data_IF_163982832799
#
_entry.id   IF_163982832799
#
_cell.length_a   1.000
_cell.length_b   1.000
_cell.length_c   1.000
_cell.angle_alpha   90.00
_cell.angle_beta   90.00
_cell.angle_gamma   90.00
#
_symmetry.space_group_name_H-M   'P 1'
#
loop_
_entity.id
_entity.type
_entity.pdbx_description
1 polymer ?
#
# COMPACT_ATOMS: atom_id res chain seq x y z
N UNK A 1 -18.06 -3.74 -21.60
CA UNK A 1 -17.17 -2.82 -21.61
C UNK A 1 -15.81 -3.77 -21.38
N UNK A 2 -14.15 -4.17 -22.10
CA UNK A 2 -13.07 -4.45 -21.01
C UNK A 2 -12.42 -3.29 -20.42
N UNK A 3 -12.56 -3.37 -18.79
CA UNK A 3 -11.78 -2.85 -17.97
C UNK A 3 -10.33 -3.05 -18.51
N UNK A 4 -9.70 -1.62 -18.88
CA UNK A 4 -8.41 -1.63 -19.45
C UNK A 4 -7.75 -1.91 -17.85
N UNK A 5 -6.97 -2.95 -18.44
CA UNK A 5 -6.50 -3.98 -17.35
C UNK A 5 -5.07 -2.57 -16.65
N UNK A 6 -5.67 -2.39 -15.31
CA UNK A 6 -4.57 -1.10 -14.64
C UNK A 6 -3.24 -1.73 -15.32
N UNK A 7 -2.33 -0.71 -15.77
CA UNK A 7 -0.61 -0.88 -15.62
C UNK A 7 -0.13 -1.30 -14.25
N UNK A 8 0.73 -2.16 -14.25
CA UNK A 8 1.45 -2.76 -13.39
C UNK A 8 2.27 -1.98 -12.62
N UNK A 9 2.49 -0.97 -13.14
CA UNK A 9 3.39 0.22 -11.51
C UNK A 9 1.87 1.13 -11.33
N UNK A 10 0.77 1.18 -11.75
CA UNK A 10 -0.14 1.44 -10.68
C UNK A 10 -0.58 0.89 -9.92
N UNK A 11 -0.48 -0.92 -10.53
CA UNK A 11 -1.02 -2.01 -9.23
C UNK A 11 0.16 -2.22 -8.06
N UNK A 12 1.13 -1.85 -7.91
CA UNK A 12 2.64 -1.49 -7.77
C UNK A 12 1.99 -0.14 -6.60
N UNK A 13 1.36 0.88 -7.01
CA UNK A 13 1.43 1.67 -6.12
C UNK A 13 0.46 1.73 -5.16
N UNK A 14 -0.93 0.30 -5.81
CA UNK A 14 -1.95 0.53 -4.83
C UNK A 14 -1.40 -1.04 -3.98
N UNK A 15 -0.50 -1.63 -4.47
CA UNK A 15 -0.23 -3.04 -3.19
C UNK A 15 0.73 -1.90 -2.36
N UNK A 16 2.28 -1.03 -2.50
CA UNK A 16 2.57 -0.48 -1.59
C UNK A 16 1.61 0.22 -0.50
N UNK A 17 0.67 1.23 -0.61
CA UNK A 17 -0.53 1.57 0.00
C UNK A 17 -0.98 0.92 0.80
N UNK A 18 -1.53 -0.47 0.69
CA UNK A 18 -2.38 -1.32 1.21
C UNK A 18 -0.72 -1.94 2.34
N UNK A 19 0.15 -2.28 1.74
CA UNK A 19 1.22 -2.87 2.75
C UNK A 19 1.88 -1.08 3.57
N UNK A 20 1.66 -0.40 3.57
CA UNK A 20 1.97 1.03 4.27
C UNK A 20 1.03 0.85 5.28
N UNK A 21 -0.47 0.69 5.05
CA UNK A 21 -1.31 1.22 5.79
C UNK A 21 -1.40 0.00 6.82
N UNK A 22 -1.16 -1.54 6.49
CA UNK A 22 -1.34 -2.96 6.90
C UNK A 22 0.14 -2.69 8.84
N UNK A 23 1.49 -1.96 7.79
CA UNK A 23 2.40 -1.30 9.15
C UNK A 23 1.89 -0.18 9.91
N UNK A 24 1.19 0.41 9.69
CA UNK A 24 0.65 1.36 10.15
C UNK A 24 -0.46 1.70 11.38
N UNK A 25 -1.64 0.11 10.93
CA UNK A 25 -2.41 -0.65 11.90
C UNK A 25 -2.11 -1.02 12.66
N UNK A 26 -0.73 -2.07 12.37
CA UNK A 26 0.13 -2.73 13.19
C UNK A 26 0.45 -1.85 14.46
N UNK A 27 1.44 -0.86 13.98
CA UNK A 27 1.85 0.41 14.95
C UNK A 27 1.58 1.45 14.45
N UNK A 28 1.00 1.97 15.14
CA UNK A 28 0.43 3.68 14.46
C UNK A 28 1.65 4.25 15.04
N UNK A 29 2.51 4.18 16.13
CA UNK A 29 3.80 4.76 16.86
C UNK A 29 5.18 4.72 16.01
N UNK A 30 5.04 4.12 14.98
CA UNK A 30 6.48 3.07 14.10
C UNK A 30 6.33 4.28 12.77
N UNK A 31 5.88 5.02 12.61
CA UNK A 31 6.06 5.92 11.63
C UNK A 31 4.66 6.86 11.38
N UNK A 32 4.70 7.52 9.89
CA UNK A 32 3.40 8.49 9.41
C UNK A 32 2.65 7.69 9.36
N UNK A 33 1.50 8.15 9.88
CA UNK A 33 0.01 8.15 9.10
C UNK A 33 0.25 7.90 7.48
N UNK A 34 -0.43 7.10 6.50
CA UNK A 34 -0.09 7.29 5.19
C UNK A 34 -1.07 8.67 4.66
N UNK A 35 -0.95 9.68 3.72
CA UNK A 35 -1.68 10.58 3.07
C UNK A 35 -0.96 10.66 1.51
N UNK A 36 -2.45 11.03 0.59
CA UNK A 36 -2.57 11.35 -0.51
C UNK A 36 -1.45 12.06 -1.17
N UNK A 37 -0.56 13.06 0.06
CA UNK A 37 0.42 13.89 -0.43
C UNK A 37 1.80 13.48 -0.51
N UNK A 38 2.02 11.91 0.26
CA UNK A 38 3.45 11.21 0.37
C UNK A 38 3.64 10.52 -1.10
N UNK A 39 4.07 12.16 -1.90
CA UNK A 39 4.13 11.44 -3.47
C UNK A 39 5.70 11.24 -3.11
N UNK A 40 6.13 10.59 -4.10
CA UNK A 40 7.81 10.06 -4.80
C UNK A 40 7.93 10.57 -5.94
N UNK A 41 8.90 11.34 -5.68
CA UNK A 41 9.91 12.24 -6.18
C UNK A 41 10.98 11.57 -6.73
N UNK A 42 11.20 10.55 -6.59
CA UNK A 42 12.76 9.84 -6.91
C UNK A 42 12.83 8.63 -7.69
N UNK A 43 13.27 8.46 -8.75
CA UNK A 43 13.86 7.35 -9.56
C UNK A 43 14.06 6.15 -8.85
N UNK A 44 13.44 5.60 -7.55
CA UNK A 44 13.33 4.53 -6.52
C UNK A 44 12.52 3.05 -7.32
N UNK A 45 12.69 2.32 -7.20
CA UNK A 45 11.79 0.96 -7.55
C UNK A 45 10.64 0.92 -6.42
N UNK A 46 9.74 0.09 -6.38
CA UNK A 46 8.60 -0.34 -5.86
C UNK A 46 9.44 -1.48 -4.87
N UNK A 47 10.14 -2.09 -4.95
CA UNK A 47 11.06 -2.92 -4.27
C UNK A 47 11.71 -2.46 -3.01
N UNK A 48 12.39 -1.14 -3.49
CA UNK A 48 13.21 -0.48 -2.59
C UNK A 48 12.13 0.10 -1.04
N UNK A 49 11.67 0.79 -2.08
CA UNK A 49 10.27 1.15 -1.46
C UNK A 49 9.14 0.41 -0.33
N UNK A 50 8.74 -0.80 -0.88
CA UNK A 50 8.20 -1.86 0.12
C UNK A 50 9.07 -2.56 0.93
N UNK A 51 10.54 -2.20 1.01
CA UNK A 51 11.87 -3.20 1.71
C UNK A 51 11.40 -2.12 2.97
N UNK A 52 11.86 -0.82 2.59
CA UNK A 52 11.26 0.03 3.67
C UNK A 52 10.84 0.12 4.56
N UNK A 53 9.68 -0.56 4.50
CA UNK A 53 8.62 -0.50 5.38
C UNK A 53 8.99 -1.79 6.40
N UNK A 54 10.08 -2.31 5.86
CA UNK A 54 10.47 -3.08 7.60
C UNK A 54 9.05 -4.28 7.64
N UNK A 55 8.37 -4.77 6.94
CA UNK A 55 7.13 -5.63 7.70
C UNK A 55 7.72 -6.50 7.89
N UNK A 56 6.89 -6.88 8.71
CA UNK A 56 6.62 -8.87 9.54
C UNK A 56 5.94 -8.95 9.63
N UNK A 57 4.96 -9.47 9.02
CA UNK A 57 3.81 -10.15 8.73
C UNK A 57 2.86 -11.00 9.77
N UNK A 58 3.80 -11.60 10.33
CA UNK A 58 3.13 -12.09 11.61
C UNK A 58 3.18 -11.41 12.54
N UNK A 59 4.53 -10.61 13.21
CA UNK A 59 4.50 -9.92 14.29
C UNK A 59 3.65 -8.30 13.75
N UNK A 60 3.51 -7.77 12.90
CA UNK A 60 2.84 -6.86 12.45
C UNK A 60 0.83 -7.37 12.99
N UNK A 61 0.50 -8.69 12.37
CA UNK A 61 -0.58 -9.31 12.54
C UNK A 61 -0.99 -9.51 14.28
N UNK A 62 0.42 -10.37 15.39
CA UNK A 62 0.16 -10.17 16.43
C UNK A 62 -0.12 -9.05 17.26
N UNK A 63 0.65 -7.76 16.68
CA UNK A 63 0.56 -6.27 17.21
C UNK A 63 -0.82 -6.05 17.05
N UNK A 64 -1.31 -6.44 16.12
CA UNK A 64 -2.83 -5.81 15.61
C UNK A 64 -3.92 -6.56 16.48
N UNK A 65 -3.90 -7.53 16.65
CA UNK A 65 -4.83 -8.42 17.38
C UNK A 65 -4.34 -7.98 19.10
N UNK A 66 -3.49 -7.97 19.52
CA UNK A 66 -2.91 -7.70 20.72
C UNK A 66 -3.62 -6.05 21.16
N UNK A 67 -4.23 -5.20 20.46
CA UNK A 67 -4.44 -3.97 20.33
C UNK A 67 -6.11 -3.64 19.94
N UNK A 68 -6.92 -5.47 19.71
CA UNK A 68 -8.42 -5.22 19.62
C UNK A 68 -9.14 -4.62 18.43
N UNK A 69 -9.21 -3.34 18.51
CA UNK A 69 -10.25 -2.63 17.46
C UNK A 69 -9.36 -2.20 16.15
N UNK A 70 -7.59 -3.34 16.10
CA UNK A 70 -6.92 -2.77 14.82
C UNK A 70 -6.98 -3.87 14.26
N UNK A 71 -7.49 -5.61 14.87
CA UNK A 71 -7.48 -6.60 14.31
C UNK A 71 -8.66 -6.66 12.64
N UNK A 72 -9.79 -6.12 12.99
CA UNK A 72 -10.69 -5.48 11.49
C UNK A 72 -10.23 -5.04 11.05
N UNK A 73 -9.53 -3.76 11.55
CA UNK A 73 -8.93 -3.04 10.37
C UNK A 73 -7.99 -3.78 9.66
N UNK A 74 -6.50 -4.59 10.24
CA UNK A 74 -6.29 -5.46 9.32
C UNK A 74 -6.35 -6.78 8.63
N UNK A 75 -7.80 -7.11 8.88
CA UNK A 75 -8.53 -7.81 8.20
C UNK A 75 -8.59 -7.08 6.57
N UNK A 76 -9.88 -6.25 6.80
CA UNK A 76 -9.90 -5.46 5.87
C UNK A 76 -8.21 -5.29 4.60
N UNK A 77 -7.29 -4.75 5.69
CA UNK A 77 -6.26 -4.38 4.77
C UNK A 77 -6.10 -6.06 3.93
N UNK A 78 -5.68 -7.24 4.53
CA UNK A 78 -5.49 -8.19 4.19
C UNK A 78 -6.29 -8.45 2.78
N UNK A 79 -7.82 -8.60 2.89
CA UNK A 79 -8.79 -8.66 2.25
C UNK A 79 -8.65 -7.94 0.88
N UNK A 80 -7.88 -6.59 0.78
CA UNK A 80 -7.78 -5.75 -0.71
C UNK A 80 -5.80 -6.49 -1.13
N UNK A 81 -5.47 -7.58 -0.81
CA UNK A 81 -4.48 -7.63 -1.47
C UNK A 81 -4.59 -8.34 -2.20
N UNK A 82 -5.22 -9.27 -2.88
CA UNK A 82 -5.49 -9.97 -3.77
C UNK A 82 -5.57 -9.27 -5.07
N UNK A 83 -6.09 -8.27 -5.05
CA UNK A 83 -6.82 -7.29 -6.09
C UNK A 83 -5.68 -5.95 -6.50
N UNK A 84 -4.60 -5.91 -5.82
CA UNK A 84 -3.24 -5.14 -5.92
C UNK A 84 -1.97 -5.47 -6.71
N UNK A 85 -2.12 -6.84 -6.35
CA UNK A 85 -0.86 -7.49 -6.68
C UNK A 85 -0.90 -7.29 -8.34
N UNK A 86 0.64 -6.82 -8.76
CA UNK A 86 0.94 -6.36 -10.10
C UNK A 86 0.99 -8.14 -10.73
N UNK A 87 0.79 -8.78 -11.84
CA UNK A 87 1.34 -10.07 -12.48
C UNK A 87 2.68 -9.69 -13.24
N UNK A 88 2.75 -8.79 -13.11
CA UNK A 88 4.46 -8.79 -14.28
C UNK A 88 5.31 -8.02 -12.93
N UNK A 89 6.65 -9.08 -12.99
CA UNK A 89 7.75 -8.76 -11.89
C UNK A 89 8.77 -7.35 -12.29
N UNK A 90 8.62 -6.94 -13.65
CA UNK A 90 9.44 -5.88 -13.66
C UNK A 90 8.57 -4.96 -13.16
N UNK A 91 7.06 -4.97 -12.72
CA UNK A 91 6.82 -3.33 -12.24
C UNK A 91 6.80 -3.39 -10.45
N UNK A 92 7.42 -4.50 -10.22
CA UNK A 92 7.87 -4.43 -8.48
C UNK A 92 9.30 -4.17 -8.41
N UNK A 93 9.96 -4.48 -9.39
CA UNK A 93 11.39 -4.80 -9.20
C UNK A 93 12.49 -3.68 -9.71
N UNK A 94 12.12 -3.30 -11.22
CA UNK A 94 12.82 -2.36 -12.03
C UNK A 94 12.33 -1.02 -11.38
N UNK A 95 13.52 -0.06 -11.38
CA UNK A 95 13.68 1.65 -11.43
C UNK A 95 12.22 2.28 -12.16
N UNK A 96 11.80 3.45 -11.62
CA UNK A 96 10.25 3.82 -12.28
C UNK A 96 11.09 5.01 -13.18
N UNK A 97 10.61 4.95 -14.39
CA UNK A 97 10.95 6.14 -15.38
C UNK A 97 10.03 7.48 -14.78
N UNK A 98 9.62 8.74 -15.44
CA UNK A 98 8.79 9.67 -14.78
C UNK A 98 7.42 9.36 -15.19
N UNK A 99 7.05 8.66 -16.11
CA UNK A 99 5.76 7.84 -16.72
C UNK A 99 5.26 6.94 -15.87
N UNK A 100 6.04 5.94 -15.64
CA UNK A 100 5.97 4.67 -14.45
C UNK A 100 5.80 5.30 -13.14
N UNK A 101 6.61 6.10 -12.47
CA UNK A 101 6.33 6.60 -11.92
C UNK A 101 5.14 7.15 -11.41
N UNK A 102 4.21 8.47 -12.42
CA UNK A 102 2.52 9.04 -12.06
C UNK A 102 2.36 7.75 -11.86
N UNK A 103 1.89 6.53 -12.74
CA UNK A 103 1.17 5.60 -12.54
C UNK A 103 1.35 5.03 -11.35
N UNK A 104 2.11 4.78 -10.81
CA UNK A 104 2.42 4.63 -9.23
C UNK A 104 2.07 5.71 -8.65
N UNK A 105 2.12 6.72 -8.16
CA UNK A 105 1.55 7.48 -7.25
C UNK A 105 0.00 7.49 -7.90
N UNK A 106 -0.54 7.45 -8.69
CA UNK A 106 -1.84 7.81 -8.78
C UNK A 106 -2.52 6.43 -8.45
N UNK A 107 -1.85 5.13 -8.43
CA UNK A 107 -2.11 3.51 -7.84
C UNK A 107 -2.13 3.86 -6.31
N UNK A 108 -1.45 4.89 -6.02
CA UNK A 108 -1.04 5.05 -4.55
C UNK A 108 -2.11 5.44 -3.79
N UNK A 109 -2.49 6.72 -4.68
CA UNK A 109 -3.30 7.61 -3.95
C UNK A 109 -4.80 6.97 -4.04
N UNK A 110 -5.15 6.52 -5.16
CA UNK A 110 -6.49 5.72 -5.45
C UNK A 110 -6.77 4.69 -4.11
N UNK A 111 -5.80 4.00 -3.97
CA UNK A 111 -6.17 2.69 -2.94
C UNK A 111 -6.16 3.66 -1.75
N UNK A 112 -5.53 4.70 -1.46
CA UNK A 112 -5.11 5.30 0.15
C UNK A 112 -6.47 5.82 -0.27
N UNK A 113 -7.62 6.33 -0.91
CA UNK A 113 -8.72 7.16 -1.52
C UNK A 113 -10.19 5.24 -0.39
N UNK A 114 -9.87 4.09 -1.40
CA UNK A 114 -10.89 3.34 -0.54
C UNK A 114 -10.50 2.87 0.32
N UNK A 115 -8.74 2.65 0.64
CA UNK A 115 -8.62 2.30 1.94
C UNK A 115 -9.41 3.32 3.39
N UNK A 116 -9.27 4.45 3.10
CA UNK A 116 -9.81 5.33 3.89
C UNK A 116 -11.24 5.41 4.37
N UNK A 117 -12.10 5.07 3.31
CA UNK A 117 -13.39 4.69 3.07
C UNK A 117 -13.46 3.40 4.17
N UNK A 118 -13.21 2.35 3.79
CA UNK A 118 -13.26 1.44 4.57
C UNK A 118 -12.72 1.16 6.33
N UNK A 119 -11.62 2.03 6.58
CA UNK A 119 -11.53 2.37 7.61
C UNK A 119 -11.00 4.06 8.01
N UNK A 120 -12.38 4.50 8.29
CA UNK A 120 -12.29 6.09 8.37
C UNK A 120 -11.78 6.31 10.01
N UNK A 121 -12.18 4.93 10.97
CA UNK A 121 -11.80 5.85 12.40
C UNK A 121 -10.61 5.53 12.47
N UNK A 122 -9.50 5.36 11.75
CA UNK A 122 -7.99 4.53 11.64
C UNK A 122 -7.12 5.93 10.67
N UNK A 123 -7.77 6.08 9.46
CA UNK A 123 -7.29 6.91 8.07
C UNK A 123 -7.93 7.84 7.94
N UNK A 124 -9.24 8.24 8.32
CA UNK A 124 -10.00 9.75 7.96
C UNK A 124 -9.54 10.96 9.03
#
# INVERSE_FOLDING_TARGET
MPEQKESGEKLAGRLYATLRVLKFVANPRSGTRPTAEDRFKDKDSPRRRIQALKLDLFEDLVTAVQKGRHAEAMAEVFRAMPSVVPLRHSALQDNLGERELAEFNAGYRAQLGTLKEALPELLG
#
